data_IF_347001412576
#
_entry.id   IF_347001412576
#
_cell.length_a   1.000
_cell.length_b   1.000
_cell.length_c   1.000
_cell.angle_alpha   90.00
_cell.angle_beta   90.00
_cell.angle_gamma   90.00
#
_symmetry.space_group_name_H-M   'P 1'
#
loop_
_entity.id
_entity.type
_entity.pdbx_description
1 polymer ?
#
# COMPACT_ATOMS: atom_id res chain seq x y z
N UNK A 1 14.51 21.26 8.69
CA UNK A 1 15.26 19.84 7.96
C UNK A 1 14.46 18.80 8.44
N UNK A 2 13.70 18.23 7.58
CA UNK A 2 13.36 16.63 8.02
C UNK A 2 13.60 15.83 7.72
N UNK A 3 14.50 15.61 9.10
CA UNK A 3 15.34 14.29 9.14
C UNK A 3 15.30 13.24 9.29
N UNK A 4 15.29 12.61 7.97
CA UNK A 4 15.17 11.21 7.55
C UNK A 4 16.20 10.53 8.32
N UNK A 5 15.27 9.44 9.27
CA UNK A 5 15.93 8.74 9.89
C UNK A 5 16.08 7.63 8.96
N UNK A 6 17.55 7.07 8.68
CA UNK A 6 17.62 6.40 7.01
C UNK A 6 17.48 4.97 7.62
N UNK A 7 17.04 4.54 8.69
CA UNK A 7 16.78 3.28 9.09
C UNK A 7 15.47 2.40 9.60
N UNK A 8 15.16 4.06 10.05
CA UNK A 8 13.25 3.70 10.40
C UNK A 8 12.19 3.61 9.08
N UNK A 9 12.69 4.61 8.33
CA UNK A 9 12.26 4.77 7.23
C UNK A 9 11.89 3.66 6.05
N UNK A 10 12.94 3.21 6.33
CA UNK A 10 13.73 1.88 5.30
C UNK A 10 13.09 0.58 5.67
N UNK A 11 12.51 0.21 7.07
CA UNK A 11 11.83 -0.08 7.61
C UNK A 11 10.59 -0.41 7.27
N UNK A 12 10.01 1.26 7.25
CA UNK A 12 8.44 1.65 7.48
C UNK A 12 7.97 1.07 5.42
N UNK A 13 9.19 1.38 4.53
CA UNK A 13 8.58 0.92 3.64
C UNK A 13 8.53 -0.25 2.77
N UNK A 14 9.72 -1.01 4.19
CA UNK A 14 9.15 -3.10 3.51
C UNK A 14 7.45 -3.49 4.41
N UNK A 15 6.98 -2.82 4.97
CA UNK A 15 5.86 -3.28 6.02
C UNK A 15 4.34 -2.54 4.95
N UNK A 16 4.36 -1.85 4.20
CA UNK A 16 3.47 -1.46 3.45
C UNK A 16 2.79 -2.85 2.44
N UNK A 17 4.31 -3.13 1.53
CA UNK A 17 3.87 -4.27 0.36
C UNK A 17 3.22 -5.38 0.85
N UNK A 18 4.03 -5.65 2.47
CA UNK A 18 3.69 -7.15 2.21
C UNK A 18 2.46 -6.77 3.28
N UNK A 19 1.52 -5.81 4.13
CA UNK A 19 0.47 -5.27 4.54
C UNK A 19 -0.96 -5.30 3.09
N UNK A 20 -0.34 -4.47 2.37
CA UNK A 20 -1.26 -4.32 0.89
C UNK A 20 -1.87 -5.92 0.56
N UNK A 21 -0.11 -6.17 0.04
CA UNK A 21 -0.59 -8.07 -0.25
C UNK A 21 -1.21 -8.63 0.63
N UNK A 22 -1.27 -8.77 2.36
CA UNK A 22 -1.86 -9.79 3.19
C UNK A 22 -3.54 -9.08 3.02
N UNK A 23 -3.69 -7.82 3.04
CA UNK A 23 -5.20 -7.34 2.85
C UNK A 23 -6.08 -8.14 2.07
N UNK A 24 -5.21 -7.95 0.68
CA UNK A 24 -5.72 -8.71 -0.66
C UNK A 24 -6.44 -9.74 -1.05
N UNK A 25 -5.25 -10.46 0.13
CA UNK A 25 -5.41 -12.20 0.15
C UNK A 25 -6.56 -12.54 0.72
N UNK A 26 -6.13 -11.76 2.44
CA UNK A 26 -7.25 -12.30 3.42
C UNK A 26 -8.99 -12.34 3.32
N UNK A 27 -8.69 -10.63 1.61
CA UNK A 27 -10.29 -10.31 1.68
C UNK A 27 -10.48 -11.30 0.35
N UNK A 28 -9.80 -11.65 -0.61
CA UNK A 28 -10.00 -12.65 -1.34
C UNK A 28 -10.60 -11.50 -2.59
N UNK A 29 -9.78 -10.47 -2.65
CA UNK A 29 -9.65 -10.14 -3.54
C UNK A 29 -8.64 -9.74 -5.08
N UNK A 30 -9.53 -9.72 -6.12
CA UNK A 30 -8.27 -9.36 -7.51
C UNK A 30 -7.48 -7.92 -7.39
N UNK A 31 -6.47 -8.36 -8.11
CA UNK A 31 -5.55 -7.24 -8.70
C UNK A 31 -6.47 -6.01 -9.28
N UNK A 32 -7.20 -6.61 -10.08
CA UNK A 32 -8.10 -6.01 -10.82
C UNK A 32 -9.03 -5.16 -10.29
N UNK A 33 -9.70 -5.74 -9.19
CA UNK A 33 -10.70 -5.24 -8.51
C UNK A 33 -10.10 -3.91 -7.55
N UNK A 34 -8.99 -3.76 -7.09
CA UNK A 34 -7.94 -3.02 -6.17
C UNK A 34 -7.72 -2.21 -7.39
N UNK A 35 -6.97 -2.33 -8.26
CA UNK A 35 -6.77 -1.45 -9.29
C UNK A 35 -7.78 -0.48 -9.87
N UNK A 36 -9.01 -0.85 -10.17
CA UNK A 36 -9.84 -0.36 -10.34
C UNK A 36 -10.23 0.96 -9.80
N UNK A 37 -10.42 0.38 -8.36
CA UNK A 37 -10.42 1.04 -7.35
C UNK A 37 -10.20 2.52 -6.66
N UNK A 38 -8.58 1.88 -6.41
CA UNK A 38 -7.41 2.89 -6.53
C UNK A 38 -7.18 3.82 -7.63
N UNK A 39 -7.79 3.64 -8.73
CA UNK A 39 -7.50 4.26 -9.98
C UNK A 39 -6.30 4.22 -10.79
N UNK A 40 -5.94 2.88 -10.06
CA UNK A 40 -4.41 2.93 -11.06
C UNK A 40 -4.67 1.66 -12.08
N UNK A 41 -3.20 1.20 -13.04
CA UNK A 41 -2.94 -0.28 -13.60
C UNK A 41 -2.84 -1.11 -12.44
N UNK A 42 -3.17 -2.53 -12.92
CA UNK A 42 -2.71 -3.76 -12.35
C UNK A 42 -1.72 -4.14 -12.35
N UNK A 43 -0.62 -3.51 -13.28
CA UNK A 43 0.46 -3.23 -12.60
C UNK A 43 1.28 -2.64 -11.71
N UNK A 44 0.37 -1.19 -11.40
CA UNK A 44 0.97 -0.68 -10.46
C UNK A 44 0.69 -1.33 -8.69
N UNK A 45 -0.56 -1.95 -8.74
CA UNK A 45 -0.88 -2.68 -7.43
C UNK A 45 0.35 -3.79 -7.43
N UNK A 46 0.88 -4.57 -8.19
CA UNK A 46 1.48 -5.86 -8.73
C UNK A 46 2.59 -5.03 -7.99
N UNK A 47 3.26 -3.99 -7.99
CA UNK A 47 4.80 -3.05 -7.81
C UNK A 47 4.29 -2.73 -6.69
N UNK A 48 3.21 -2.05 -6.40
CA UNK A 48 3.10 -2.02 -4.81
C UNK A 48 3.55 -3.03 -3.90
N UNK A 49 2.76 -4.46 -4.20
CA UNK A 49 3.11 -5.43 -3.57
C UNK A 49 3.95 -6.21 -3.64
N UNK A 50 5.25 -5.37 -4.57
CA UNK A 50 6.58 -5.94 -4.89
C UNK A 50 7.41 -5.03 -3.75
N UNK A 51 6.96 -3.85 -3.32
CA UNK A 51 7.63 -2.66 -3.19
C UNK A 51 8.83 -1.57 -4.25
N UNK A 52 8.30 -2.38 -5.47
CA UNK A 52 9.28 -1.34 -6.43
C UNK A 52 8.62 -0.25 -6.54
N UNK A 53 7.54 0.67 -6.40
CA UNK A 53 6.83 1.45 -6.76
C UNK A 53 5.79 1.51 -5.50
N UNK A 54 5.56 3.23 -4.88
CA UNK A 54 4.38 2.94 -3.64
C UNK A 54 3.48 4.06 -4.13
N UNK A 55 2.25 4.28 -3.57
CA UNK A 55 1.22 4.90 -3.85
C UNK A 55 1.57 6.25 -3.87
N UNK A 56 0.76 7.56 -4.53
CA UNK A 56 1.29 8.77 -3.74
C UNK A 56 0.20 8.85 -2.82
N UNK A 57 -0.33 9.82 -2.00
CA UNK A 57 -1.19 9.93 -0.67
C UNK A 57 -2.61 9.40 -1.24
N UNK A 58 -3.17 10.54 -2.32
CA UNK A 58 -4.46 10.38 -3.32
C UNK A 58 -4.41 8.54 -2.63
N UNK A 59 -3.80 8.05 -3.80
CA UNK A 59 -3.82 6.86 -3.72
C UNK A 59 -3.77 5.38 -2.70
N UNK A 60 -3.08 6.10 -1.37
CA UNK A 60 -3.44 5.33 -0.55
C UNK A 60 -4.29 5.82 0.28
N UNK A 61 -5.29 6.96 0.16
CA UNK A 61 -6.39 7.10 0.97
C UNK A 61 -7.28 6.17 0.27
N UNK A 62 -7.44 6.19 -1.18
CA UNK A 62 -8.32 5.46 -1.57
C UNK A 62 -8.57 3.95 -1.36
N UNK A 63 -7.17 2.90 -0.79
CA UNK A 63 -6.60 2.01 -0.93
C UNK A 63 -7.42 2.06 0.53
N UNK A 64 -6.84 2.98 1.64
CA UNK A 64 -7.33 2.85 3.02
C UNK A 64 -9.49 2.89 3.10
N UNK A 65 -9.56 3.25 2.06
CA UNK A 65 -11.51 3.34 2.18
C UNK A 65 -11.48 2.44 1.38
N UNK A 66 -10.94 1.71 0.06
CA UNK A 66 -11.30 0.81 -0.58
C UNK A 66 -11.09 -1.03 0.77
N UNK A 67 -10.31 -0.82 1.56
CA UNK A 67 -10.26 -1.65 2.29
C UNK A 67 -10.89 -1.49 4.06
N UNK A 68 -11.04 -0.60 4.10
CA UNK A 68 -12.24 0.29 5.10
C UNK A 68 -11.30 -0.09 6.03
N UNK A 69 -9.86 0.77 5.91
CA UNK A 69 -9.04 0.43 7.37
C UNK A 69 -8.23 2.07 7.30
N UNK A 70 -7.69 2.18 8.47
CA UNK A 70 -7.38 3.82 8.57
C UNK A 70 -5.49 3.65 7.95
N UNK A 71 -5.23 5.02 7.57
CA UNK A 71 -4.23 4.44 6.90
C UNK A 71 -2.50 4.44 7.50
N UNK A 72 -2.70 4.84 8.56
CA UNK A 72 -1.44 4.24 9.25
C UNK A 72 -1.42 2.24 9.81
N UNK A 73 -2.34 2.11 9.68
CA UNK A 73 -2.37 0.14 8.92
C UNK A 73 -1.56 0.00 7.73
N UNK A 74 -1.17 0.63 7.48
CA UNK A 74 -0.19 0.07 6.08
C UNK A 74 1.66 0.46 6.72
N UNK A 75 1.62 1.08 7.69
CA UNK A 75 2.99 1.18 8.54
C UNK A 75 3.09 0.88 9.74
N UNK A 76 2.27 0.39 10.52
CA UNK A 76 2.14 0.09 12.20
C UNK A 76 2.41 -1.53 11.79
N UNK A 77 3.41 -2.11 12.38
CA UNK A 77 3.87 -3.39 13.14
C UNK A 77 2.71 -4.27 13.05
#
# INVERSE_FOLDING_TARGET
>A
MFDFNGKEDQLKLEIFPKKLKALRTERNFLVEQIALFAGVSTASIRNYEAGTTYPNVERLLRLANFFDVQLDYFFKE
#
